data_IF_820598305988
#
_entry.id   IF_820598305988
#
_cell.length_a   1.000
_cell.length_b   1.000
_cell.length_c   1.000
_cell.angle_alpha   90.00
_cell.angle_beta   90.00
_cell.angle_gamma   90.00
#
_symmetry.space_group_name_H-M   'P 1'
#
loop_
_entity.id
_entity.type
_entity.pdbx_description
1 polymer ?
#
# COMPACT_ATOMS: atom_id res chain seq x y z
N UNK A 1 -16.99 7.89 0.75
CA UNK A 1 -16.23 9.62 0.99
C UNK A 1 -17.36 10.36 1.35
N UNK A 2 -17.61 10.29 2.73
CA UNK A 2 -18.43 11.65 3.27
C UNK A 2 -17.95 12.58 3.65
N UNK A 3 -16.47 12.86 3.91
CA UNK A 3 -15.63 13.98 4.52
C UNK A 3 -15.29 14.83 3.54
N UNK A 4 -14.95 14.56 2.25
CA UNK A 4 -15.24 15.46 1.25
C UNK A 4 -16.17 15.73 0.22
N UNK A 5 -16.43 17.35 -0.09
CA UNK A 5 -17.26 17.31 -1.50
C UNK A 5 -16.88 17.68 -2.27
N UNK A 6 -17.62 17.87 -3.55
CA UNK A 6 -17.11 18.19 -4.53
C UNK A 6 -17.07 19.81 -5.14
N UNK A 7 -17.36 20.81 -4.26
CA UNK A 7 -17.00 22.00 -4.12
C UNK A 7 -15.35 22.17 -3.75
N UNK A 8 -15.63 21.38 -2.34
CA UNK A 8 -14.28 21.57 -1.78
C UNK A 8 -13.05 21.09 -2.57
N UNK A 9 -13.16 19.78 -3.24
CA UNK A 9 -12.53 19.38 -4.91
C UNK A 9 -12.32 20.33 -5.24
N UNK A 10 -13.10 21.02 -5.88
CA UNK A 10 -12.93 21.82 -7.33
C UNK A 10 -11.98 23.50 -7.04
N UNK A 11 -12.73 23.67 -5.62
CA UNK A 11 -12.06 24.85 -5.15
C UNK A 11 -10.52 24.51 -4.61
N UNK A 12 -9.97 23.44 -4.18
CA UNK A 12 -8.43 22.83 -4.27
C UNK A 12 -7.72 22.70 -5.17
N UNK A 13 -8.49 22.31 -6.02
CA UNK A 13 -8.08 22.12 -7.58
C UNK A 13 -7.80 23.46 -8.75
N UNK A 14 -8.24 24.37 -8.30
CA UNK A 14 -8.51 25.59 -9.01
C UNK A 14 -9.15 25.42 -10.38
N UNK A 15 -10.50 24.69 -10.00
CA UNK A 15 -11.26 24.48 -11.42
C UNK A 15 -12.59 25.10 -11.07
N UNK A 16 -13.29 25.49 -11.91
CA UNK A 16 -14.43 26.06 -11.86
C UNK A 16 -15.20 25.13 -11.63
N UNK A 17 -16.58 25.04 -10.40
CA UNK A 17 -17.04 23.80 -10.17
C UNK A 17 -18.21 22.92 -11.36
N UNK A 18 -18.67 23.74 -12.48
CA UNK A 18 -19.40 23.01 -13.20
C UNK A 18 -18.37 22.33 -14.34
N UNK A 19 -17.22 22.27 -14.10
CA UNK A 19 -15.65 21.85 -14.95
C UNK A 19 -15.71 20.09 -14.04
N UNK A 20 -16.37 19.72 -13.29
CA UNK A 20 -16.64 18.34 -12.53
C UNK A 20 -16.96 17.67 -12.86
N UNK A 21 -18.08 17.95 -13.61
CA UNK A 21 -19.13 17.49 -14.17
C UNK A 21 -18.73 17.22 -15.91
N UNK A 22 -18.11 18.37 -16.42
CA UNK A 22 -17.92 17.60 -17.37
C UNK A 22 -16.59 16.88 -17.89
N UNK A 23 -15.27 16.29 -16.35
CA UNK A 23 -14.31 15.82 -16.53
C UNK A 23 -14.78 14.03 -16.14
N UNK A 24 -15.96 14.58 -14.87
CA UNK A 24 -16.37 13.12 -14.50
C UNK A 24 -17.63 13.37 -14.48
N UNK A 25 -18.76 13.15 -15.48
CA UNK A 25 -19.90 12.54 -15.99
C UNK A 25 -21.32 12.21 -14.91
N UNK A 26 -20.63 10.96 -14.63
CA UNK A 26 -20.54 10.06 -13.02
C UNK A 26 -20.98 10.61 -11.59
N UNK A 27 -20.39 12.34 -11.86
CA UNK A 27 -20.02 12.75 -10.51
C UNK A 27 -19.33 12.05 -9.33
N UNK A 28 -19.58 12.69 -8.14
CA UNK A 28 -18.95 12.11 -6.64
C UNK A 28 -18.10 10.58 -7.00
N UNK A 29 -19.08 9.83 -7.38
CA UNK A 29 -18.86 8.24 -7.35
C UNK A 29 -17.46 7.87 -8.55
N UNK A 30 -18.22 8.32 -9.60
CA UNK A 30 -16.66 8.35 -10.53
C UNK A 30 -15.85 9.12 -10.17
N UNK A 31 -15.42 10.22 -9.86
CA UNK A 31 -14.20 11.05 -9.19
C UNK A 31 -13.72 9.96 -8.28
N UNK A 32 -14.69 9.47 -7.15
CA UNK A 32 -13.98 8.86 -6.00
C UNK A 32 -13.40 7.43 -6.68
N UNK A 33 -14.15 6.88 -7.37
CA UNK A 33 -13.17 5.10 -8.43
C UNK A 33 -11.72 5.93 -9.39
N UNK A 34 -12.02 6.56 -9.73
CA UNK A 34 -10.70 7.34 -10.33
C UNK A 34 -9.37 7.88 -9.18
N UNK A 35 -10.00 8.14 -8.62
CA UNK A 35 -9.25 8.94 -7.34
C UNK A 35 -8.56 7.42 -6.81
N UNK A 36 -9.20 6.70 -6.10
CA UNK A 36 -8.83 6.24 -5.32
C UNK A 36 -7.86 4.95 -6.48
N UNK A 37 -8.14 4.85 -8.16
CA UNK A 37 -7.18 3.60 -8.92
C UNK A 37 -6.06 4.84 -9.08
N UNK A 38 -6.25 5.80 -9.35
CA UNK A 38 -5.19 7.32 -9.47
C UNK A 38 -3.89 6.67 -8.51
N UNK A 39 -4.48 7.31 -7.16
CA UNK A 39 -3.81 6.96 -5.73
C UNK A 39 -3.23 6.14 -5.64
N UNK A 40 -3.55 4.70 -5.47
CA UNK A 40 -3.11 3.24 -6.08
C UNK A 40 -2.21 3.10 -6.63
N UNK A 41 -2.49 3.79 -7.98
CA UNK A 41 -1.31 3.35 -8.75
C UNK A 41 0.03 4.11 -8.49
N UNK A 42 -0.26 5.27 -7.97
CA UNK A 42 0.77 6.36 -7.26
C UNK A 42 1.59 5.70 -6.02
N UNK A 43 0.92 5.44 -5.36
CA UNK A 43 1.32 4.42 -3.87
C UNK A 43 1.81 3.58 -4.03
N UNK A 44 1.08 2.66 -5.04
CA UNK A 44 2.24 1.06 -5.38
C UNK A 44 3.79 1.53 -5.95
N UNK A 45 3.69 2.77 -6.65
CA UNK A 45 5.01 2.67 -7.65
C UNK A 45 5.81 3.24 -6.23
N UNK A 46 5.32 4.11 -5.38
CA UNK A 46 6.66 4.48 -4.36
C UNK A 46 6.77 3.23 -3.23
N UNK A 47 5.77 2.07 -2.92
CA UNK A 47 5.93 1.49 -1.85
C UNK A 47 6.89 0.66 -2.42
N UNK A 48 6.88 0.16 -3.75
CA UNK A 48 7.65 -0.76 -4.28
C UNK A 48 8.79 -0.77 -5.20
N UNK A 49 9.22 0.94 -5.27
CA UNK A 49 9.96 1.32 -5.97
C UNK A 49 11.94 0.67 -5.00
N UNK A 50 11.86 0.50 -4.29
CA UNK A 50 12.72 -0.11 -3.15
C UNK A 50 13.01 -1.53 -3.47
N UNK A 51 12.25 -2.44 -4.32
CA UNK A 51 12.55 -3.49 -4.24
C UNK A 51 12.84 -3.68 -6.04
N UNK A 52 12.94 -2.30 -6.53
CA UNK A 52 13.59 -2.31 -8.25
C UNK A 52 15.05 -1.91 -7.57
N UNK A 53 15.60 -1.84 -6.31
CA UNK A 53 17.03 -1.99 -6.39
C UNK A 53 17.89 -2.89 -6.02
N UNK A 54 19.16 -2.73 -7.63
CA UNK A 54 19.98 -4.14 -7.21
C UNK A 54 20.47 -4.31 -5.89
N UNK A 55 20.13 -5.84 -5.14
CA UNK A 55 21.07 -6.23 -3.89
C UNK A 55 20.45 -7.60 -4.16
N UNK A 56 21.08 -8.64 -3.41
CA UNK A 56 21.08 -10.13 -2.86
C UNK A 56 20.05 -10.01 -2.05
N UNK A 57 19.70 -9.38 -1.30
CA UNK A 57 19.32 -9.33 0.29
C UNK A 57 17.83 -8.65 0.14
N UNK A 58 17.00 -9.57 0.32
CA UNK A 58 15.36 -9.05 0.44
C UNK A 58 14.67 -8.93 1.79
N UNK A 59 15.65 -9.82 2.62
CA UNK A 59 15.52 -9.11 3.94
C UNK A 59 16.05 -7.69 4.31
N UNK A 60 16.99 -7.59 3.92
CA UNK A 60 17.32 -6.10 4.02
C UNK A 60 16.52 -5.12 3.39
N UNK A 61 16.17 -5.29 2.28
CA UNK A 61 15.05 -4.75 1.41
C UNK A 61 13.95 -4.25 2.43
N UNK A 62 13.09 -5.24 2.91
CA UNK A 62 12.15 -5.27 3.43
C UNK A 62 12.11 -4.08 4.61
N UNK A 63 13.26 -4.74 5.75
CA UNK A 63 13.63 -3.61 6.50
C UNK A 63 14.26 -2.07 6.53
N UNK A 64 14.57 -1.92 5.13
CA UNK A 64 14.48 -0.41 4.53
C UNK A 64 13.12 0.18 4.50
N UNK A 65 12.32 -0.96 3.31
CA UNK A 65 10.36 -0.46 3.10
C UNK A 65 10.27 0.30 4.41
N UNK A 66 9.92 -1.00 5.90
CA UNK A 66 9.37 -0.28 6.78
C UNK A 66 9.92 1.00 7.89
N UNK A 67 11.64 0.88 7.30
CA UNK A 67 12.18 2.05 7.91
C UNK A 67 11.55 3.54 7.49
N UNK A 68 11.75 3.18 6.10
CA UNK A 68 11.18 4.49 5.27
C UNK A 68 9.86 4.89 5.37
N UNK A 69 9.22 3.89 5.97
CA UNK A 69 7.69 4.00 5.92
C UNK A 69 7.79 4.86 7.36
N UNK A 70 8.59 4.32 8.45
CA UNK A 70 8.88 4.91 9.63
C UNK A 70 8.92 6.50 9.53
N UNK A 71 10.10 6.71 8.78
CA UNK A 71 10.44 7.84 8.75
C UNK A 71 9.58 9.12 7.82
N UNK A 72 8.49 8.47 7.13
CA UNK A 72 7.51 9.57 6.54
C UNK A 72 6.40 9.57 7.35
N UNK A 73 6.11 8.89 7.95
CA UNK A 73 4.97 8.80 9.32
C UNK A 73 5.49 10.11 10.08
N UNK A 74 6.52 9.76 10.89
CA UNK A 74 7.89 10.56 11.62
C UNK A 74 7.06 11.88 10.76
N UNK A 75 7.80 12.14 9.90
CA UNK A 75 8.35 13.64 8.66
C UNK A 75 6.87 14.09 8.98
N UNK A 76 5.76 13.50 8.84
CA UNK A 76 4.26 13.93 8.31
C UNK A 76 3.37 14.13 9.71
N UNK A 77 3.69 14.25 11.23
CA UNK A 77 3.51 14.29 11.90
C UNK A 77 2.34 12.59 12.33
N UNK A 78 2.35 11.74 11.89
CA UNK A 78 1.62 10.80 11.97
C UNK A 78 0.68 10.68 10.97
N UNK A 79 0.15 11.99 9.85
CA UNK A 79 -0.94 11.65 9.06
C UNK A 79 -0.63 11.27 8.08
N UNK A 80 0.10 11.06 7.35
CA UNK A 80 0.51 10.57 6.34
C UNK A 80 0.60 8.81 6.42
N UNK A 81 -0.79 8.15 5.98
CA UNK A 81 -0.40 6.19 5.99
C UNK A 81 -1.04 6.37 5.07
N UNK A 82 -1.16 5.03 5.07
CA UNK A 82 -2.18 4.45 3.59
C UNK A 82 -3.23 4.79 3.35
N UNK A 83 -3.85 5.87 2.11
CA UNK A 83 -4.62 6.26 2.31
C UNK A 83 -5.72 5.23 1.38
N UNK A 84 -5.25 4.17 0.90
CA UNK A 84 -6.39 3.40 0.43
C UNK A 84 -6.49 2.25 1.43
N UNK A 85 -6.13 2.24 2.22
CA UNK A 85 -6.27 1.54 3.79
C UNK A 85 -7.43 2.33 4.42
N UNK A 86 -7.41 3.25 4.54
CA UNK A 86 -8.21 4.41 4.80
C UNK A 86 -9.38 4.60 4.04
N UNK A 87 -9.58 4.58 3.00
CA UNK A 87 -11.19 4.87 2.27
C UNK A 87 -11.70 3.07 2.23
N UNK A 88 -10.48 2.17 2.23
CA UNK A 88 -10.90 0.29 2.11
C UNK A 88 -12.10 0.14 3.33
N UNK A 89 -11.35 0.70 4.82
CA UNK A 89 -12.25 0.59 5.96
C UNK A 89 -13.04 1.76 5.46
N UNK A 90 -13.43 2.62 5.27
CA UNK A 90 -14.60 3.69 5.24
C UNK A 90 -15.73 2.78 4.38
N UNK A 91 -15.26 1.94 3.46
CA UNK A 91 -16.26 1.98 2.50
C UNK A 91 -16.74 0.59 2.19
N UNK A 92 -16.10 -0.34 2.99
CA UNK A 92 -15.87 -1.93 3.06
C UNK A 92 -17.71 -2.35 2.98
N UNK A 93 -18.36 -1.76 3.87
CA UNK A 93 -19.85 -1.95 3.87
C UNK A 93 -20.51 -1.19 3.72
N UNK A 94 -19.97 -0.10 3.45
CA UNK A 94 -21.36 1.27 2.75
C UNK A 94 -21.35 1.51 1.41
N UNK A 95 -20.37 0.96 0.15
CA UNK A 95 -20.06 1.37 -0.98
C UNK A 95 -19.53 0.46 -1.67
N UNK A 96 -20.11 -0.91 -2.12
CA UNK A 96 -19.76 -1.85 -3.05
C UNK A 96 -18.54 -1.59 -4.16
N UNK A 97 -19.13 -0.57 -4.87
CA UNK A 97 -17.83 -0.17 -6.34
C UNK A 97 -16.85 0.73 -5.57
N UNK A 98 -16.72 1.12 -4.71
CA UNK A 98 -15.78 2.05 -4.11
C UNK A 98 -14.62 0.52 -3.50
N UNK A 99 -15.42 -0.16 -2.62
CA UNK A 99 -14.89 -1.51 -1.82
C UNK A 99 -14.25 -2.26 -3.28
N UNK A 100 -14.60 -2.49 -4.33
CA UNK A 100 -13.64 -3.43 -5.56
C UNK A 100 -13.28 -2.50 -5.68
N UNK A 101 -13.02 -1.02 -6.04
CA UNK A 101 -11.51 -0.13 -6.14
C UNK A 101 -10.69 -0.21 -5.70
N UNK A 102 -10.66 -0.44 -4.11
CA UNK A 102 -9.95 -0.93 -3.19
C UNK A 102 -9.44 -2.02 -3.43
N UNK A 103 -10.06 -3.06 -3.34
CA UNK A 103 -9.79 -4.46 -3.53
C UNK A 103 -9.08 -4.74 -4.67
N UNK A 104 -9.36 -4.16 -5.98
CA UNK A 104 -8.39 -4.02 -7.03
C UNK A 104 -6.98 -3.64 -6.84
N UNK A 105 -6.75 -2.03 -6.05
CA UNK A 105 -5.47 -1.37 -5.58
C UNK A 105 -5.33 -2.50 -4.94
N UNK A 106 -5.09 -3.52 -4.04
CA UNK A 106 -4.23 -4.35 -3.39
C UNK A 106 -4.23 -5.60 -3.72
N UNK A 107 -4.99 -6.20 -4.89
CA UNK A 107 -4.78 -7.16 -5.25
C UNK A 107 -3.51 -7.00 -6.15
N UNK A 108 -3.36 -5.69 -7.20
CA UNK A 108 -2.66 -5.13 -7.78
C UNK A 108 -1.12 -5.02 -7.11
N UNK A 109 -0.69 -4.32 -6.14
CA UNK A 109 0.28 -3.85 -5.13
C UNK A 109 0.76 -5.77 -4.55
N UNK A 110 -0.40 -6.34 -4.62
CA UNK A 110 0.61 -8.01 -4.39
C UNK A 110 1.63 -8.55 -5.69
N UNK A 111 -0.01 -8.66 -6.31
CA UNK A 111 0.97 -9.17 -7.68
C UNK A 111 1.93 -8.62 -8.09
N UNK A 112 1.97 -7.15 -7.97
CA UNK A 112 3.05 -6.39 -8.97
C UNK A 112 4.28 -6.29 -7.61
N UNK A 113 4.12 -6.32 -6.83
CA UNK A 113 5.46 -6.80 -5.34
C UNK A 113 5.55 -7.97 -5.94
N UNK A 114 5.09 -9.45 -5.83
CA UNK A 114 5.61 -10.59 -6.30
C UNK A 114 6.26 -10.69 -7.36
N UNK A 115 5.74 -9.79 -8.65
CA UNK A 115 7.07 -9.96 -9.41
C UNK A 115 8.28 -9.42 -9.80
N UNK A 116 8.47 -8.42 -8.42
CA UNK A 116 9.52 -7.81 -8.23
C UNK A 116 10.69 -8.43 -7.84
N UNK A 117 10.12 -9.65 -6.94
CA UNK A 117 10.91 -10.67 -6.07
C UNK A 117 10.83 -12.14 -6.99
N UNK A 118 11.06 -12.08 -8.35
CA UNK A 118 10.87 -13.09 -8.68
C UNK A 118 12.23 -13.78 -9.41
N UNK A 119 13.30 -13.16 -8.80
CA UNK A 119 14.75 -13.62 -9.42
C UNK A 119 15.31 -13.94 -7.77
N UNK A 120 14.59 -13.66 -6.81
CA UNK A 120 15.04 -15.24 -5.62
C UNK A 120 14.93 -16.51 -5.50
N UNK A 121 14.42 -16.90 -6.68
CA UNK A 121 14.46 -18.77 -6.56
C UNK A 121 13.11 -19.13 -5.86
N UNK A 122 12.14 -18.09 -5.51
CA UNK A 122 10.80 -18.59 -4.53
C UNK A 122 9.76 -18.66 -5.46
N UNK A 123 9.18 -20.09 -5.24
CA UNK A 123 7.48 -20.68 -6.02
C UNK A 123 6.76 -19.19 -6.13
N UNK A 124 6.48 -19.09 -7.33
CA UNK A 124 5.42 -17.97 -7.46
C UNK A 124 4.40 -18.03 -6.47
N UNK A 125 3.35 -19.03 -5.96
CA UNK A 125 2.71 -18.84 -4.32
C UNK A 125 3.52 -18.32 -3.10
N UNK A 126 4.44 -18.57 -2.93
CA UNK A 126 5.53 -18.53 -1.77
C UNK A 126 5.76 -16.50 -2.13
N UNK A 127 5.86 -16.16 -3.23
CA UNK A 127 5.71 -14.78 -3.49
C UNK A 127 5.06 -14.14 -3.41
N UNK A 128 3.85 -13.90 -3.76
CA UNK A 128 2.50 -14.01 -3.53
C UNK A 128 2.28 -13.52 -1.93
N UNK A 129 2.20 -15.01 -1.34
CA UNK A 129 1.78 -15.31 -0.04
C UNK A 129 2.87 -14.03 0.90
N UNK A 130 4.25 -13.96 0.90
CA UNK A 130 5.07 -12.98 1.26
C UNK A 130 4.66 -11.41 1.11
N UNK A 131 4.21 -11.28 -0.15
CA UNK A 131 3.79 -9.64 -0.10
C UNK A 131 2.50 -9.50 -0.10
N UNK A 132 1.78 -10.59 0.53
CA UNK A 132 0.12 -10.22 1.09
C UNK A 132 0.75 -10.03 2.59
N UNK A 133 1.61 -10.83 3.50
CA UNK A 133 2.18 -10.73 4.72
C UNK A 133 3.05 -9.19 4.61
N UNK A 134 3.63 -8.83 3.80
CA UNK A 134 4.17 -7.76 3.93
C UNK A 134 3.20 -6.46 3.69
N UNK A 135 2.46 -6.34 2.77
CA UNK A 135 1.50 -5.08 3.08
C UNK A 135 0.51 -5.43 4.60
N UNK A 136 0.03 -6.49 4.47
CA UNK A 136 -0.84 -7.13 5.91
C UNK A 136 0.28 -6.33 7.07
N UNK A 137 1.48 -6.33 6.95
CA UNK A 137 2.19 -5.81 7.95
C UNK A 137 2.09 -4.73 8.36
N UNK A 138 2.62 -4.57 6.86
CA UNK A 138 2.67 -2.64 6.74
C UNK A 138 1.30 -1.33 7.78
N UNK A 139 0.06 -2.55 6.65
CA UNK A 139 -1.41 -1.64 6.96
C UNK A 139 -1.33 -1.85 8.62
N UNK A 140 -1.37 -2.83 9.21
CA UNK A 140 -1.49 -3.06 10.70
C UNK A 140 -0.21 -2.36 11.43
N UNK A 141 0.68 -1.91 11.11
CA UNK A 141 1.80 -0.77 11.55
C UNK A 141 1.68 0.35 11.85
N UNK A 142 0.88 0.93 10.14
CA UNK A 142 0.41 2.08 10.34
C UNK A 142 -0.47 2.31 11.37
N UNK A 143 -1.28 1.09 11.34
CA UNK A 143 -3.01 1.97 12.57
C UNK A 143 -1.63 2.17 13.46
N UNK A 144 -1.10 0.72 14.19
CA UNK A 144 -0.94 1.06 15.40
C UNK A 144 0.06 2.31 15.92
N UNK A 145 0.97 2.43 14.94
CA UNK A 145 1.80 3.72 15.08
C UNK A 145 1.04 4.97 15.47
N UNK A 146 0.00 5.16 14.13
CA UNK A 146 -0.99 6.15 14.56
C UNK A 146 -1.35 6.13 15.87
N UNK A 147 -1.40 4.92 16.35
CA UNK A 147 -2.65 5.24 17.51
C UNK A 147 -2.15 5.34 18.99
N UNK A 148 -0.88 5.00 18.67
CA UNK A 148 0.57 5.31 19.78
C UNK A 148 1.11 6.24 19.30
N UNK A 149 0.89 6.95 18.51
CA UNK A 149 2.30 8.10 18.31
C UNK A 149 3.78 7.61 18.87
N UNK A 150 4.05 6.40 17.89
CA UNK A 150 4.92 5.66 18.12
C UNK A 150 5.74 5.07 16.46
N UNK A 151 6.84 5.03 16.03
CA UNK A 151 7.48 4.43 15.12
C UNK A 151 7.38 2.82 15.32
N UNK A 152 7.42 2.39 16.58
CA UNK A 152 8.31 1.11 16.76
C UNK A 152 7.20 -0.21 16.50
N UNK A 153 5.75 -0.08 15.89
CA UNK A 153 5.39 -0.94 15.17
C UNK A 153 5.62 -1.09 13.56
N UNK A 154 6.01 0.02 13.15
CA UNK A 154 6.89 -0.22 11.63
C UNK A 154 8.03 -0.95 12.12
N UNK A 155 8.52 -1.24 12.74
CA UNK A 155 9.95 -1.40 13.18
C UNK A 155 9.88 -3.15 13.38
N UNK A 156 9.05 -3.44 14.32
CA UNK A 156 8.79 -4.63 14.71
C UNK A 156 8.15 -5.07 13.36
N UNK A 157 7.26 -4.80 12.32
CA UNK A 157 6.66 -5.27 11.11
C UNK A 157 7.79 -5.92 10.82
N UNK A 158 8.64 -4.70 10.35
CA UNK A 158 9.72 -5.04 9.59
C UNK A 158 10.84 -6.64 9.59
N UNK A 159 11.04 -6.42 11.13
CA UNK A 159 11.94 -7.56 11.62
C UNK A 159 11.16 -9.26 11.26
N UNK A 160 9.97 -8.74 11.94
CA UNK A 160 8.95 -10.24 11.31
C UNK A 160 8.97 -10.34 9.85
N UNK A 161 8.83 -9.51 9.13
CA UNK A 161 8.49 -10.15 7.75
C UNK A 161 9.79 -10.63 6.96
N UNK A 162 10.85 -9.63 8.17
CA UNK A 162 12.46 -10.07 7.46
C UNK A 162 12.74 -11.43 7.66
N UNK A 163 11.98 -11.98 8.70
CA UNK A 163 12.41 -13.38 9.01
C UNK A 163 11.91 -14.20 8.51
N UNK A 164 10.29 -13.69 8.06
CA UNK A 164 9.26 -14.58 7.29
C UNK A 164 9.88 -15.06 6.10
N UNK A 165 10.67 -14.35 5.35
CA UNK A 165 11.56 -13.97 3.83
C UNK A 165 12.80 -15.19 4.12
N UNK A 166 13.29 -14.91 5.13
CA UNK A 166 14.57 -15.60 5.59
C UNK A 166 13.95 -16.85 5.46
N UNK A 167 13.35 -17.04 6.32
CA UNK A 167 12.87 -18.69 6.31
C UNK A 167 12.38 -19.21 5.27
N UNK A 168 11.74 -18.69 4.64
CA UNK A 168 10.86 -18.98 2.78
C UNK A 168 12.29 -19.44 2.16
N UNK A 169 13.12 -18.55 1.96
CA UNK A 169 14.81 -18.58 1.25
C UNK A 169 15.50 -19.91 1.77
N UNK A 170 15.77 -19.68 3.23
CA UNK A 170 16.12 -21.21 3.49
C UNK A 170 15.55 -22.34 3.12
N UNK A 171 13.76 -22.43 3.09
CA UNK A 171 13.64 -24.09 2.57
C UNK A 171 13.58 -23.95 1.45
N UNK A 172 14.11 -23.27 0.40
CA UNK A 172 13.68 -23.21 -0.94
C UNK A 172 15.07 -23.92 -1.46
N UNK A 173 16.22 -23.37 -0.43
CA UNK A 173 17.27 -23.88 -0.67
C UNK A 173 17.42 -25.48 -0.51
N UNK A 174 17.47 -26.09 0.73
CA UNK A 174 16.93 -27.12 1.14
C UNK A 174 16.18 -28.33 0.07
N UNK A 175 15.46 -27.54 -0.37
CA UNK A 175 14.44 -28.68 -1.78
C UNK A 175 15.60 -28.58 -3.36
N UNK A 176 16.46 -27.71 -2.83
CA UNK A 176 16.66 -27.48 -4.39
C UNK A 176 18.18 -28.72 -4.23
N UNK A 177 18.83 -29.04 -3.09
CA UNK A 177 19.70 -30.07 -2.91
C UNK A 177 18.70 -31.41 -2.98
#
# INVERSE_FOLDING_TARGET
MTGTGLKQIAQSAGAPFGSIYHFFPGGKAQLADEAIRAAGAMYRDLVLAIFDQDGPDLAATIRTAFAAAADNLIATDYTDACPIATIALEVASTDEALRHATAEVFTDWIEQGAERIADTGLPPSTRRRLMLGFITSLEGAFVLSRALRDPEPLFAAGETVAAAVTSALATAATQTE
#
